data_IF_976391081436
#
_entry.id   IF_976391081436
#
_cell.length_a   1.000
_cell.length_b   1.000
_cell.length_c   1.000
_cell.angle_alpha   90.00
_cell.angle_beta   90.00
_cell.angle_gamma   90.00
#
_symmetry.space_group_name_H-M   'P 1'
#
loop_
_entity.id
_entity.type
_entity.pdbx_description
1 polymer ?
#
# COMPACT_ATOMS: atom_id res chain seq x y z
N UNK A 1 -19.62 -34.25 8.81
CA UNK A 1 -19.59 -33.69 7.11
C UNK A 1 -19.92 -32.44 6.80
N UNK A 2 -20.90 -31.82 7.04
CA UNK A 2 -20.77 -30.43 6.99
C UNK A 2 -20.22 -29.58 7.48
N UNK A 3 -19.41 -29.91 8.85
CA UNK A 3 -18.80 -29.22 9.70
C UNK A 3 -17.41 -28.45 8.94
N UNK A 4 -17.16 -29.69 7.99
CA UNK A 4 -15.73 -29.35 7.57
C UNK A 4 -15.80 -28.37 6.16
N UNK A 5 -17.07 -28.73 5.43
CA UNK A 5 -17.00 -27.66 4.09
C UNK A 5 -17.11 -26.20 5.08
N UNK A 6 -17.64 -26.02 6.20
CA UNK A 6 -18.18 -24.88 6.39
C UNK A 6 -16.19 -24.02 7.08
N UNK A 7 -15.35 -25.30 7.60
CA UNK A 7 -14.42 -25.14 7.88
C UNK A 7 -13.15 -24.45 6.74
N UNK A 8 -13.56 -24.81 5.29
CA UNK A 8 -12.91 -24.76 4.34
C UNK A 8 -13.24 -23.38 3.70
N UNK A 9 -14.75 -23.09 4.12
CA UNK A 9 -14.86 -21.45 3.73
C UNK A 9 -14.37 -20.65 4.42
N UNK A 10 -14.48 -20.98 5.95
CA UNK A 10 -13.26 -20.05 6.54
C UNK A 10 -11.71 -19.69 6.70
N UNK A 11 -11.28 -20.78 6.01
CA UNK A 11 -9.66 -20.86 5.77
C UNK A 11 -9.67 -19.73 4.22
N UNK A 12 -10.35 -19.96 3.05
CA UNK A 12 -10.46 -18.99 2.26
C UNK A 12 -10.70 -17.65 2.25
N UNK A 13 -11.47 -17.09 3.16
CA UNK A 13 -11.42 -15.75 4.01
C UNK A 13 -10.53 -15.46 4.71
N UNK A 14 -9.22 -16.05 4.82
CA UNK A 14 -7.87 -15.59 5.53
C UNK A 14 -7.24 -14.63 4.76
N UNK A 15 -7.46 -15.06 3.85
CA UNK A 15 -6.71 -14.27 2.23
C UNK A 15 -7.44 -12.94 2.01
N UNK A 16 -7.06 -12.18 2.40
CA UNK A 16 -7.45 -10.51 2.30
C UNK A 16 -6.35 -10.03 1.27
N UNK A 17 -7.06 -9.33 0.30
CA UNK A 17 -6.36 -8.04 -0.38
C UNK A 17 -6.15 -7.14 0.18
N UNK A 18 -5.05 -6.44 -0.79
CA UNK A 18 -4.92 -4.91 -0.03
C UNK A 18 -5.83 -3.68 -0.31
N UNK A 19 -6.59 -2.93 0.74
CA UNK A 19 -7.58 -2.20 0.28
C UNK A 19 -7.34 -1.18 -0.30
N UNK A 20 -8.20 -1.08 -1.51
CA UNK A 20 -8.13 0.18 -2.14
C UNK A 20 -9.12 1.48 -2.05
N UNK A 21 -8.40 2.62 -1.77
CA UNK A 21 -8.51 4.31 -1.78
C UNK A 21 -9.16 4.36 -2.45
N UNK A 22 -10.09 5.51 -2.61
CA UNK A 22 -11.05 5.63 -3.33
C UNK A 22 -10.89 7.51 -2.96
N UNK A 23 -11.32 8.14 -4.15
CA UNK A 23 -10.98 9.89 -3.76
C UNK A 23 -11.96 10.33 -2.58
N UNK A 24 -13.26 9.66 -2.19
CA UNK A 24 -13.58 10.03 -1.05
C UNK A 24 -13.56 9.84 0.15
N UNK A 25 -12.22 8.43 0.24
CA UNK A 25 -11.63 7.35 1.21
C UNK A 25 -10.15 8.05 1.61
N UNK A 26 -9.49 8.88 0.66
CA UNK A 26 -8.28 8.97 0.77
C UNK A 26 -7.59 9.75 2.13
N UNK A 27 -7.99 11.26 1.91
CA UNK A 27 -7.38 12.03 3.33
C UNK A 27 -7.73 11.06 4.25
N UNK A 28 -9.17 11.17 4.96
CA UNK A 28 -9.52 10.51 5.95
C UNK A 28 -8.42 9.32 6.19
N UNK A 29 -8.21 7.98 5.02
CA UNK A 29 -7.11 6.77 5.37
C UNK A 29 -6.17 7.07 5.65
N UNK A 30 -5.28 8.42 5.01
CA UNK A 30 -4.47 9.09 5.16
C UNK A 30 -4.02 9.77 6.21
N UNK A 31 -4.54 10.31 7.19
CA UNK A 31 -4.47 11.23 7.92
C UNK A 31 -3.91 11.18 9.35
N UNK A 32 -4.28 10.12 10.10
CA UNK A 32 -3.64 9.37 11.50
C UNK A 32 -2.79 8.42 11.48
N UNK A 33 -1.56 8.44 11.99
CA UNK A 33 -1.01 7.36 12.43
C UNK A 33 0.33 7.24 10.68
N UNK A 34 0.83 5.68 10.77
CA UNK A 34 1.74 5.78 9.90
C UNK A 34 1.02 4.78 8.83
N UNK A 35 0.90 5.35 7.92
CA UNK A 35 0.28 4.81 6.35
C UNK A 35 0.77 4.29 5.31
N UNK A 36 1.17 3.30 4.54
CA UNK A 36 1.68 3.20 3.36
C UNK A 36 0.68 3.02 2.56
N UNK A 37 1.28 3.79 1.49
CA UNK A 37 -0.35 3.75 -0.11
C UNK A 37 0.56 3.31 -0.98
N UNK A 38 0.23 1.77 -1.85
CA UNK A 38 1.03 1.76 -3.31
C UNK A 38 -0.04 2.55 -4.42
N UNK A 39 0.80 3.26 -5.26
CA UNK A 39 -0.05 3.98 -6.26
C UNK A 39 0.28 2.94 -7.19
N UNK A 40 -0.75 2.87 -8.54
CA UNK A 40 -0.97 2.00 -9.73
C UNK A 40 -1.59 2.42 -10.61
N UNK A 41 -1.90 2.10 -11.80
CA UNK A 41 -2.43 2.04 -12.66
C UNK A 41 -2.78 0.71 -13.66
N UNK A 42 -3.95 1.14 -14.20
CA UNK A 42 -4.83 -0.24 -14.18
C UNK A 42 -3.52 -0.74 -15.91
N UNK A 43 -3.26 0.06 -16.54
CA UNK A 43 -1.71 -0.61 -17.77
C UNK A 43 -0.86 -1.06 -16.68
N UNK A 44 -0.69 -1.04 -15.83
CA UNK A 44 0.60 -1.42 -14.92
C UNK A 44 0.47 -2.76 -13.82
N UNK A 45 -0.87 -2.81 -13.60
CA UNK A 45 -1.28 -3.39 -12.60
C UNK A 45 -0.90 -4.45 -12.41
N UNK A 46 0.20 -5.81 -13.53
CA UNK A 46 0.71 -6.88 -13.53
C UNK A 46 1.89 -6.26 -12.38
N UNK A 47 2.11 -5.09 -12.51
CA UNK A 47 3.95 -4.87 -11.45
C UNK A 47 3.27 -4.11 -10.74
N UNK A 48 2.30 -4.15 -9.83
CA UNK A 48 2.01 -3.45 -8.53
C UNK A 48 3.14 -4.69 -7.63
N UNK A 49 3.04 -3.89 -6.31
CA UNK A 49 4.31 -4.85 -5.65
C UNK A 49 3.68 -5.67 -5.27
N UNK A 50 4.44 -6.99 -4.94
CA UNK A 50 3.78 -8.11 -4.22
C UNK A 50 4.35 -8.01 -2.90
N UNK A 51 5.08 -7.44 -2.48
CA UNK A 51 5.86 -7.35 -0.83
C UNK A 51 4.56 -6.51 -0.13
N UNK A 52 3.94 -6.00 -1.24
CA UNK A 52 2.94 -5.12 -0.34
C UNK A 52 1.84 -6.02 0.05
N UNK A 53 1.44 -7.00 -1.13
CA UNK A 53 0.17 -8.20 -0.66
C UNK A 53 0.77 -8.83 0.92
N UNK A 54 1.95 -8.97 0.85
CA UNK A 54 2.52 -10.56 1.51
C UNK A 54 2.91 -9.51 3.13
N UNK A 55 2.69 -8.03 3.10
CA UNK A 55 3.27 -7.33 4.27
C UNK A 55 2.25 -7.42 5.15
N UNK A 56 2.60 -7.82 6.27
CA UNK A 56 2.00 -7.81 7.61
C UNK A 56 2.76 -7.54 8.29
N UNK A 57 2.63 -5.92 8.37
CA UNK A 57 3.03 -4.79 9.28
C UNK A 57 1.85 -4.24 10.87
N UNK A 58 2.78 -4.64 11.61
CA UNK A 58 2.13 -4.36 13.28
C UNK A 58 1.54 -2.21 12.93
N UNK A 59 2.80 -1.95 12.33
CA UNK A 59 2.55 -0.59 13.01
C UNK A 59 2.23 0.63 11.80
N UNK A 60 2.09 -0.26 10.46
CA UNK A 60 1.45 0.74 9.27
C UNK A 60 0.64 -0.26 9.22
N UNK A 61 -0.51 0.79 8.29
CA UNK A 61 -2.10 0.61 7.64
C UNK A 61 -1.21 0.52 6.51
N UNK A 62 -1.87 -0.25 5.41
CA UNK A 62 -1.21 -0.36 3.93
C UNK A 62 -2.13 -0.58 3.25
N UNK A 63 -2.42 0.08 2.06
CA UNK A 63 -3.65 0.84 0.90
C UNK A 63 -3.14 0.55 -0.24
N UNK A 64 -3.89 0.57 -1.27
CA UNK A 64 -3.81 0.90 -2.77
C UNK A 64 -4.41 1.74 -3.55
N UNK A 65 -4.17 2.54 -4.10
CA UNK A 65 -4.92 3.58 -5.25
C UNK A 65 -4.36 3.02 -6.60
N UNK A 66 -5.49 3.26 -7.35
CA UNK A 66 -5.57 3.38 -9.02
C UNK A 66 -5.54 4.73 -9.41
N UNK A 67 -4.50 5.46 -10.21
CA UNK A 67 -4.34 6.74 -10.66
C UNK A 67 -5.16 6.77 -11.86
N UNK A 68 -5.66 5.59 -12.77
CA UNK A 68 -6.52 5.98 -13.41
C UNK A 68 -8.04 6.15 -13.39
N UNK A 69 -8.55 5.39 -12.10
CA UNK A 69 -9.65 5.91 -11.55
C UNK A 69 -9.59 7.09 -10.72
N UNK A 70 -8.37 7.74 -9.81
CA UNK A 70 -8.37 8.80 -9.48
C UNK A 70 -7.36 9.68 -9.65
N UNK A 71 -7.26 10.04 -11.10
CA UNK A 71 -6.17 11.25 -11.06
C UNK A 71 -5.95 12.35 -10.31
N UNK A 72 -7.34 12.62 -9.95
CA UNK A 72 -6.65 13.89 -8.72
C UNK A 72 -6.37 13.61 -7.59
N UNK A 73 -5.88 12.28 -7.63
CA UNK A 73 -4.93 11.75 -6.22
C UNK A 73 -3.54 11.93 -6.51
N UNK A 74 -2.95 11.45 -7.78
CA UNK A 74 -1.90 11.28 -8.47
C UNK A 74 -1.28 12.67 -8.35
N UNK A 75 -2.15 13.87 -8.47
CA UNK A 75 -2.06 15.23 -9.12
C UNK A 75 -1.26 15.59 -8.06
N UNK A 76 -2.16 15.30 -6.73
CA UNK A 76 -2.04 15.83 -5.47
C UNK A 76 -1.01 15.13 -4.90
N UNK A 77 -0.54 14.22 -5.24
CA UNK A 77 0.52 13.61 -4.39
C UNK A 77 1.97 13.31 -5.48
N UNK A 78 2.00 14.17 -6.71
CA UNK A 78 3.15 14.23 -7.49
C UNK A 78 3.69 12.98 -7.93
N UNK A 79 2.74 12.14 -8.41
CA UNK A 79 3.10 10.69 -8.51
C UNK A 79 3.32 10.23 -9.66
N UNK A 80 4.64 10.23 -10.47
CA UNK A 80 5.07 10.33 -11.60
C UNK A 80 5.69 9.08 -12.39
N UNK A 81 6.14 8.14 -11.36
CA UNK A 81 6.60 6.57 -11.36
C UNK A 81 5.91 5.88 -11.43
N UNK A 82 5.68 5.08 -11.98
CA UNK A 82 4.80 3.80 -11.21
C UNK A 82 5.53 2.34 -10.80
N UNK A 83 5.47 1.68 -9.93
CA UNK A 83 4.64 1.77 -8.77
C UNK A 83 5.57 2.85 -8.08
N UNK A 84 4.65 3.73 -6.95
CA UNK A 84 4.88 4.47 -5.99
C UNK A 84 4.73 4.11 -4.89
N UNK A 85 5.67 3.97 -4.02
CA UNK A 85 4.82 3.84 -2.40
C UNK A 85 4.88 5.09 -1.78
N UNK A 86 4.53 5.78 -0.94
CA UNK A 86 4.27 7.15 -0.38
C UNK A 86 3.93 6.33 1.58
N UNK A 87 4.71 6.67 2.26
CA UNK A 87 4.45 6.73 3.44
C UNK A 87 4.08 8.10 4.60
N UNK A 88 3.02 8.09 4.71
CA UNK A 88 2.33 8.93 4.99
C UNK A 88 2.43 8.91 6.91
N UNK A 89 2.44 9.74 7.92
CA UNK A 89 2.52 9.55 9.02
C UNK A 89 1.86 11.30 9.89
N UNK A 90 0.66 10.54 10.17
CA UNK A 90 -0.31 11.78 10.53
C UNK A 90 -0.60 13.16 9.25
N UNK A 91 -0.97 12.51 7.72
CA UNK A 91 -1.18 13.42 6.98
C UNK A 91 -0.04 13.95 6.17
N UNK A 92 1.49 13.04 6.86
CA UNK A 92 2.24 14.09 5.79
C UNK A 92 3.30 13.24 5.43
N UNK A 93 3.39 13.38 4.70
CA UNK A 93 4.36 12.04 3.30
C UNK A 93 5.89 12.21 4.33
N UNK A 94 6.68 11.32 4.57
CA UNK A 94 7.25 11.22 5.21
C UNK A 94 8.72 9.87 4.62
N UNK A 95 8.78 9.39 3.85
CA UNK A 95 9.12 8.32 2.87
C UNK A 95 8.29 7.83 1.38
N UNK A 96 9.48 8.01 0.66
CA UNK A 96 8.58 7.67 -1.02
C UNK A 96 9.76 6.31 -1.33
N UNK A 97 8.86 5.43 -2.04
CA UNK A 97 9.96 4.58 -2.66
C UNK A 97 9.50 4.19 -4.36
N UNK A 98 9.91 4.54 -5.04
CA UNK A 98 9.58 4.58 -6.54
C UNK A 98 10.27 3.53 -7.66
N UNK A 99 9.15 3.23 -8.48
CA UNK A 99 9.84 2.29 -9.16
C UNK A 99 10.78 2.86 -10.69
N UNK A 100 10.84 2.03 -10.99
CA UNK A 100 12.29 2.14 -12.05
C UNK A 100 11.55 2.43 -13.66
N UNK A 101 12.64 2.85 -15.07
CA UNK A 101 12.16 2.94 -15.84
C UNK A 101 11.73 2.02 -16.60
N UNK A 102 11.57 0.48 -16.24
CA UNK A 102 10.96 -0.83 -16.52
C UNK A 102 9.46 -0.31 -15.84
N UNK A 103 9.49 0.28 -14.99
CA UNK A 103 7.50 0.61 -14.27
C UNK A 103 7.46 -0.68 -12.94
N UNK A 104 8.87 -1.04 -12.67
CA UNK A 104 8.63 -2.13 -11.50
C UNK A 104 9.49 -1.35 -10.56
N UNK A 105 9.19 -2.36 -9.31
CA UNK A 105 9.67 -1.81 -7.94
C UNK A 105 9.81 -2.90 -7.44
N UNK A 106 11.13 -3.03 -7.26
CA UNK A 106 11.58 -4.12 -6.19
C UNK A 106 11.96 -4.02 -5.08
N UNK A 107 10.74 -4.47 -3.89
CA UNK A 107 11.41 -4.37 -2.74
C UNK A 107 10.85 -5.24 -1.83
N UNK A 108 10.94 -5.70 -0.70
CA UNK A 108 10.72 -6.88 -0.15
C UNK A 108 10.08 -6.16 1.38
N UNK A 109 9.50 -7.70 2.17
CA UNK A 109 8.55 -6.77 3.16
C UNK A 109 9.75 -6.83 4.06
N UNK A 110 11.27 -6.82 4.41
CA UNK A 110 11.95 -6.78 5.11
C UNK A 110 12.42 -5.40 4.94
N UNK A 111 12.39 -4.58 3.72
CA UNK A 111 12.74 -3.29 3.58
C UNK A 111 11.99 -2.51 3.66
N UNK A 112 10.64 -3.09 3.74
CA UNK A 112 9.46 -2.23 4.03
C UNK A 112 9.53 -1.66 5.64
N UNK A 113 9.46 -3.15 6.37
CA UNK A 113 9.86 -2.79 7.71
C UNK A 113 11.10 -1.96 8.16
N UNK A 114 12.31 -2.00 7.31
CA UNK A 114 12.89 -1.32 8.14
C UNK A 114 12.57 0.22 7.51
N UNK A 115 11.82 0.83 6.47
CA UNK A 115 11.56 1.98 5.97
C UNK A 115 10.44 2.82 7.50
N UNK A 116 9.49 1.82 7.87
CA UNK A 116 8.83 2.04 9.27
C UNK A 116 9.94 2.36 10.49
N UNK A 117 11.34 1.31 10.13
CA UNK A 117 11.42 1.00 12.05
C UNK A 117 12.08 2.87 11.88
N UNK A 118 12.91 3.04 10.63
CA UNK A 118 13.42 4.74 10.13
C UNK A 118 12.59 5.62 10.52
N UNK A 119 11.50 5.42 9.98
CA UNK A 119 10.39 6.52 10.21
C UNK A 119 10.29 6.80 11.82
N UNK A 120 9.54 5.55 12.28
CA UNK A 120 9.81 5.65 13.79
C UNK A 120 10.55 5.72 14.81
N UNK A 121 11.94 5.71 14.69
CA UNK A 121 12.55 6.27 15.49
C UNK A 121 13.25 7.59 14.78
N UNK A 122 12.82 7.95 14.18
CA UNK A 122 12.98 9.55 13.87
C UNK A 122 11.87 10.74 14.65
N UNK A 123 11.07 10.05 15.36
CA UNK A 123 10.06 10.47 16.41
C UNK A 123 10.43 10.51 17.70
N UNK A 124 11.70 9.72 18.25
CA UNK A 124 11.84 10.16 19.53
C UNK A 124 13.31 10.55 19.59
#
# INVERSE_FOLDING_TARGET
>A
MKKLLILMLMISTLFSSVRELTDENFEKATTRGLVAVEFYATWNEANKVTAIDEWDSFDAKVYRVNIDTYPKIQAANNVVILPTIIFFDDGEEVHRLQGDMTFTLKTTTDELDEVVEEILGNKF
#
